data_IF_079071862799
#
_entry.id   IF_079071862799
#
_cell.length_a   1.000
_cell.length_b   1.000
_cell.length_c   1.000
_cell.angle_alpha   90.00
_cell.angle_beta   90.00
_cell.angle_gamma   90.00
#
_symmetry.space_group_name_H-M   'P 1'
#
loop_
_entity.id
_entity.type
_entity.pdbx_description
1 polymer ?
#
# COMPACT_ATOMS: atom_id res chain seq x y z
N UNK A 1 75.68 23.80 29.94
CA UNK A 1 76.37 22.09 30.14
C UNK A 1 75.13 21.63 29.46
N UNK A 2 75.29 21.00 28.63
CA UNK A 2 74.65 20.29 27.22
C UNK A 2 73.36 20.93 26.39
N UNK A 3 73.85 21.55 25.70
CA UNK A 3 74.22 21.24 23.85
C UNK A 3 73.32 20.08 23.15
N UNK A 4 72.58 20.96 22.31
CA UNK A 4 71.92 20.20 21.00
C UNK A 4 70.91 19.12 21.14
N UNK A 5 69.82 19.11 19.97
CA UNK A 5 70.09 19.29 18.73
C UNK A 5 68.89 19.83 17.21
N UNK A 6 69.18 20.44 16.50
CA UNK A 6 68.82 19.96 15.10
C UNK A 6 67.35 19.86 14.74
N UNK A 7 66.61 21.44 14.25
CA UNK A 7 66.78 21.25 12.10
C UNK A 7 65.58 19.80 11.68
N UNK A 8 64.60 20.57 11.08
CA UNK A 8 63.83 20.42 9.76
C UNK A 8 62.52 20.53 9.31
N UNK A 9 62.22 21.65 8.74
CA UNK A 9 61.14 22.22 7.76
C UNK A 9 60.15 20.71 6.95
N UNK A 10 59.08 20.72 6.81
CA UNK A 10 58.29 20.11 5.92
C UNK A 10 57.17 21.02 5.48
N UNK A 11 56.68 21.61 4.89
CA UNK A 11 55.55 21.81 4.51
C UNK A 11 54.88 20.25 3.63
N UNK A 12 53.21 20.17 3.78
CA UNK A 12 52.34 19.60 2.83
C UNK A 12 50.87 19.54 3.21
N UNK A 13 50.30 20.81 2.67
CA UNK A 13 49.73 20.29 1.13
C UNK A 13 48.69 18.87 1.82
N UNK A 14 47.09 19.66 1.43
CA UNK A 14 46.52 18.62 0.44
C UNK A 14 46.04 17.31 1.12
N UNK A 15 44.26 17.47 2.17
CA UNK A 15 42.92 17.14 1.18
C UNK A 15 41.91 17.08 1.77
N UNK A 16 40.91 17.93 1.34
CA UNK A 16 39.46 18.03 1.96
C UNK A 16 39.06 16.73 1.27
N UNK A 17 39.03 15.44 1.96
CA UNK A 17 38.06 13.66 0.92
C UNK A 17 36.73 14.73 0.99
N UNK A 18 36.34 15.66 0.15
CA UNK A 18 34.69 15.26 -0.31
C UNK A 18 34.60 14.25 -0.43
N UNK A 19 33.70 13.71 1.00
CA UNK A 19 33.02 12.28 0.69
C UNK A 19 31.63 12.94 -0.17
N UNK A 20 31.95 12.51 -1.78
CA UNK A 20 30.91 12.17 -2.57
C UNK A 20 29.90 10.90 -2.04
N UNK A 21 28.64 11.29 -1.38
CA UNK A 21 27.75 10.47 -0.90
C UNK A 21 26.98 10.61 -2.87
N UNK A 22 27.33 9.67 -3.40
CA UNK A 22 26.73 9.07 -4.61
C UNK A 22 25.64 8.46 -4.30
N UNK A 23 24.56 9.35 -4.01
CA UNK A 23 23.40 9.22 -4.01
C UNK A 23 22.77 8.44 -5.74
N UNK A 24 23.01 7.08 -5.40
CA UNK A 24 22.92 6.29 -6.47
C UNK A 24 21.53 6.53 -7.01
N UNK A 25 20.77 7.41 -7.08
CA UNK A 25 19.36 7.04 -8.29
C UNK A 25 19.40 5.91 -9.59
N UNK A 26 19.82 4.74 -8.36
CA UNK A 26 19.29 3.80 -9.61
C UNK A 26 17.56 3.84 -9.82
N UNK A 27 17.76 4.28 -11.35
CA UNK A 27 16.41 4.26 -11.97
C UNK A 27 16.24 2.88 -11.75
N UNK A 28 15.29 2.62 -10.59
CA UNK A 28 14.61 1.16 -10.26
C UNK A 28 13.79 0.42 -11.39
N UNK A 29 13.72 1.66 -13.26
CA UNK A 29 12.86 1.10 -14.11
C UNK A 29 13.01 -0.26 -14.42
N UNK A 30 11.73 -1.15 -14.55
CA UNK A 30 12.06 -2.58 -15.06
C UNK A 30 11.90 -2.10 -16.68
N UNK A 31 13.08 -3.24 -16.87
CA UNK A 31 13.66 -3.17 -18.61
C UNK A 31 12.47 -4.01 -19.50
N UNK A 32 11.24 -4.09 -18.79
CA UNK A 32 10.83 -5.45 -19.42
C UNK A 32 9.60 -4.60 -20.33
N UNK A 33 8.80 -3.29 -20.07
CA UNK A 33 7.34 -2.69 -20.72
C UNK A 33 6.38 -3.19 -20.11
N UNK A 34 6.49 -4.09 -18.66
CA UNK A 34 5.51 -4.83 -18.20
C UNK A 34 4.46 -3.78 -17.19
N UNK A 35 4.52 -2.22 -17.51
CA UNK A 35 3.93 -1.36 -16.89
C UNK A 35 4.20 -0.03 -17.74
N UNK A 36 3.10 0.85 -17.41
CA UNK A 36 2.87 1.95 -18.33
C UNK A 36 2.39 3.09 -16.62
N UNK A 37 3.22 3.95 -16.29
CA UNK A 37 3.09 5.02 -15.86
C UNK A 37 2.41 6.40 -16.49
N UNK A 38 2.25 6.00 -17.54
CA UNK A 38 1.76 7.27 -18.22
C UNK A 38 0.66 7.53 -18.50
N UNK A 39 0.05 6.22 -19.15
CA UNK A 39 -1.36 5.52 -19.63
C UNK A 39 -2.50 6.21 -18.61
N UNK A 40 -3.46 6.89 -18.91
CA UNK A 40 -4.73 7.29 -17.95
C UNK A 40 -5.72 6.36 -17.61
N UNK A 41 -6.05 6.45 -16.44
CA UNK A 41 -6.90 4.78 -15.92
C UNK A 41 -8.77 5.41 -16.93
N UNK A 42 -8.84 6.75 -17.23
CA UNK A 42 -9.79 6.89 -17.74
C UNK A 42 -10.11 6.06 -18.60
N UNK A 43 -9.39 6.24 -19.52
CA UNK A 43 -8.91 4.90 -21.11
C UNK A 43 -9.11 3.79 -21.01
N UNK A 44 -8.81 3.35 -19.97
CA UNK A 44 -9.32 1.34 -19.40
C UNK A 44 -11.05 1.40 -19.48
N UNK A 45 -11.11 0.02 -19.53
CA UNK A 45 -12.80 -0.24 -19.62
C UNK A 45 -13.12 -0.87 -18.28
N UNK A 46 -13.72 0.05 -18.08
CA UNK A 46 -14.77 -0.14 -16.42
C UNK A 46 -15.02 -1.84 -16.14
N UNK A 47 -14.47 -2.45 -14.73
CA UNK A 47 -15.02 -3.46 -14.61
C UNK A 47 -16.50 -3.76 -14.20
N UNK A 48 -17.13 -4.60 -13.60
CA UNK A 48 -18.53 -4.94 -12.95
C UNK A 48 -17.55 -5.68 -11.87
N UNK A 49 -18.47 -5.28 -10.47
CA UNK A 49 -18.05 -5.85 -9.23
C UNK A 49 -18.39 -7.12 -9.03
N UNK A 50 -17.54 -8.34 -9.11
CA UNK A 50 -17.56 -9.33 -9.44
C UNK A 50 -17.09 -9.89 -8.15
N UNK A 51 -17.57 -11.37 -7.73
CA UNK A 51 -16.64 -11.96 -6.55
C UNK A 51 -15.39 -12.11 -6.50
N UNK A 52 -14.92 -12.27 -7.86
CA UNK A 52 -13.41 -12.34 -7.90
C UNK A 52 -12.68 -11.15 -7.73
N UNK A 53 -13.26 -10.14 -8.28
CA UNK A 53 -12.82 -9.00 -7.59
C UNK A 53 -13.12 -8.73 -6.04
N UNK A 54 -14.04 -9.14 -5.41
CA UNK A 54 -13.93 -8.58 -4.34
C UNK A 54 -13.11 -9.64 -3.23
N UNK A 55 -12.59 -10.96 -4.03
CA UNK A 55 -11.42 -12.19 -3.29
C UNK A 55 -10.25 -11.18 -3.33
N UNK A 56 -10.17 -10.60 -4.48
CA UNK A 56 -9.07 -10.02 -4.76
C UNK A 56 -8.76 -8.57 -3.29
N UNK A 57 -9.68 -7.81 -3.01
CA UNK A 57 -9.51 -6.48 -2.65
C UNK A 57 -9.66 -6.94 -0.71
N UNK A 58 -8.26 -7.66 -0.39
CA UNK A 58 -8.08 -7.81 1.24
C UNK A 58 -6.99 -7.66 1.06
N UNK A 59 -6.88 -6.80 2.13
CA UNK A 59 -5.46 -6.63 3.29
C UNK A 59 -4.28 -7.48 3.10
N UNK A 60 -3.17 -6.82 3.57
CA UNK A 60 -1.87 -8.03 3.22
C UNK A 60 -2.51 -9.15 4.38
N UNK A 61 -2.62 -8.74 5.65
CA UNK A 61 -2.90 -9.83 6.67
C UNK A 61 -4.11 -10.18 6.17
N UNK A 62 -4.70 -10.30 5.80
CA UNK A 62 -6.09 -11.56 5.15
C UNK A 62 -5.18 -12.45 3.76
N UNK A 63 -5.04 -11.47 3.09
CA UNK A 63 -4.09 -12.10 1.99
C UNK A 63 -3.29 -13.53 2.21
N UNK A 64 -2.62 -13.15 2.75
CA UNK A 64 -1.37 -14.05 3.71
C UNK A 64 -1.88 -15.23 4.00
N UNK A 65 -2.80 -15.37 4.96
CA UNK A 65 -3.71 -16.52 5.33
C UNK A 65 -4.34 -17.21 4.16
N UNK A 66 -4.79 -17.00 3.35
CA UNK A 66 -5.10 -17.84 2.03
C UNK A 66 -3.92 -18.84 1.63
N UNK A 67 -4.76 -19.85 1.20
CA UNK A 67 -3.77 -20.70 0.52
C UNK A 67 -3.62 -20.89 -1.10
N UNK A 68 -4.41 -19.42 -1.46
CA UNK A 68 -4.85 -19.33 -3.16
C UNK A 68 -3.64 -17.84 -2.95
N UNK A 69 -2.82 -18.18 -4.17
CA UNK A 69 -1.93 -16.74 -4.55
C UNK A 69 -2.68 -16.02 -6.10
N UNK A 70 -2.97 -15.20 -6.54
CA UNK A 70 -3.20 -14.26 -7.73
C UNK A 70 -2.51 -14.16 -8.33
N UNK A 71 -1.80 -14.40 -9.23
CA UNK A 71 -0.60 -14.20 -10.54
C UNK A 71 -1.04 -13.07 -11.04
N UNK A 72 0.18 -11.96 -11.25
CA UNK A 72 -0.43 -10.75 -12.64
C UNK A 72 -1.00 -11.07 -13.96
N UNK A 73 0.12 -12.22 -14.20
CA UNK A 73 -0.07 -12.67 -15.89
C UNK A 73 -1.92 -13.10 -16.11
N UNK A 74 -2.05 -14.00 -15.09
CA UNK A 74 -3.37 -14.63 -15.19
C UNK A 74 -4.35 -13.57 -14.96
N UNK A 75 -3.93 -12.81 -14.01
CA UNK A 75 -5.42 -11.91 -14.09
C UNK A 75 -5.41 -10.97 -15.13
N UNK A 76 -4.17 -10.55 -15.48
CA UNK A 76 -4.04 -9.78 -16.94
C UNK A 76 -5.06 -10.44 -18.24
N UNK A 77 -4.63 -12.12 -18.32
CA UNK A 77 -5.10 -12.84 -19.20
C UNK A 77 -6.98 -12.99 -18.76
N UNK A 78 -7.38 -12.55 -17.82
CA UNK A 78 -7.93 -12.59 -17.38
C UNK A 78 -9.40 -11.34 -17.85
N UNK A 79 -8.76 -10.25 -17.98
CA UNK A 79 -9.20 -9.06 -18.36
C UNK A 79 -8.89 -8.29 -17.03
N UNK A 80 -8.74 -8.95 -15.85
CA UNK A 80 -8.91 -8.18 -14.17
C UNK A 80 -7.97 -6.94 -14.25
N UNK A 81 -6.61 -7.35 -15.42
CA UNK A 81 -5.43 -6.44 -14.75
C UNK A 81 -5.07 -5.52 -16.31
N UNK A 82 -5.64 -4.36 -16.70
CA UNK A 82 -5.46 -3.78 -17.74
C UNK A 82 -4.28 -2.80 -18.12
N UNK A 83 -4.44 -1.99 -16.66
CA UNK A 83 -3.26 -1.22 -16.28
C UNK A 83 -2.04 -1.90 -14.78
N UNK A 84 -1.18 -1.65 -15.70
CA UNK A 84 0.49 -2.22 -14.52
C UNK A 84 0.60 -0.71 -14.10
N UNK A 85 1.59 -0.26 -13.36
CA UNK A 85 2.46 0.79 -12.63
C UNK A 85 3.49 0.01 -12.03
N UNK A 86 4.30 0.65 -12.19
CA UNK A 86 5.47 0.51 -11.32
C UNK A 86 6.07 2.32 -10.21
N UNK A 87 6.57 2.00 -9.04
CA UNK A 87 7.00 2.84 -8.65
C UNK A 87 7.12 2.32 -6.84
N UNK A 88 8.31 2.79 -6.60
CA UNK A 88 9.13 2.03 -5.31
C UNK A 88 9.45 1.20 -5.07
N UNK A 89 10.12 0.50 -6.39
CA UNK A 89 10.41 -0.68 -7.04
C UNK A 89 9.79 -1.81 -6.61
N UNK A 90 8.04 -1.42 -6.53
CA UNK A 90 6.66 -2.81 -6.90
C UNK A 90 6.00 -2.10 -7.89
N UNK A 91 5.57 -3.29 -8.53
CA UNK A 91 4.52 -3.16 -9.61
C UNK A 91 3.24 -3.47 -8.68
N UNK A 92 2.01 -2.73 -8.87
CA UNK A 92 0.94 -2.44 -8.38
C UNK A 92 0.13 -2.35 -9.96
N UNK A 93 -1.56 -2.35 -9.58
CA UNK A 93 -2.01 -2.50 -10.78
C UNK A 93 -3.56 -1.75 -10.11
N UNK A 94 -3.96 -0.95 -10.92
CA UNK A 94 -5.44 -0.07 -11.10
C UNK A 94 -5.93 -0.34 -11.95
N UNK A 95 -7.83 -0.62 -11.53
CA UNK A 95 -8.93 -0.93 -12.35
C UNK A 95 -9.81 -0.32 -11.96
N UNK A 96 -10.36 0.15 -12.76
CA UNK A 96 -11.28 1.43 -12.33
C UNK A 96 -12.80 0.47 -12.85
N UNK A 97 -13.68 1.16 -11.56
CA UNK A 97 -15.19 -0.63 -11.36
C UNK A 97 -15.88 0.71 -11.97
N UNK A 98 -17.31 0.00 -12.62
CA UNK A 98 -18.68 0.86 -12.68
C UNK A 98 -19.13 1.59 -11.75
N UNK A 99 -19.33 1.12 -10.29
CA UNK A 99 -19.73 1.76 -9.40
C UNK A 99 -18.75 2.96 -8.58
N UNK A 100 -18.16 3.53 -9.53
CA UNK A 100 -16.79 4.77 -9.64
C UNK A 100 -16.31 4.52 -8.51
N UNK A 101 -15.78 2.87 -8.15
CA UNK A 101 -14.28 2.77 -7.00
C UNK A 101 -13.04 2.29 -8.26
N UNK A 102 -12.13 2.03 -7.33
CA UNK A 102 -11.13 1.46 -8.18
C UNK A 102 -10.41 0.41 -7.39
N UNK A 103 -10.03 -0.95 -8.01
CA UNK A 103 -9.34 -2.04 -7.60
C UNK A 103 -8.17 -1.21 -7.42
N UNK A 104 -7.17 -1.77 -6.48
CA UNK A 104 -5.81 -1.46 -6.41
C UNK A 104 -5.11 -2.59 -5.75
N UNK A 105 -4.10 -3.46 -6.61
CA UNK A 105 -3.60 -4.56 -6.21
C UNK A 105 -1.83 -4.16 -6.10
N UNK A 106 -1.46 -4.95 -5.19
CA UNK A 106 0.21 -4.44 -4.95
C UNK A 106 0.71 -5.86 -5.28
N UNK A 107 1.57 -6.46 -5.99
CA UNK A 107 2.10 -7.49 -5.96
C UNK A 107 3.75 -7.44 -5.10
N UNK A 108 3.91 -8.96 -4.84
CA UNK A 108 4.81 -9.23 -4.42
C UNK A 108 6.46 -8.68 -5.20
N UNK A 109 7.39 -9.40 -4.60
CA UNK A 109 8.54 -8.39 -5.20
C UNK A 109 8.84 -8.49 -7.25
N UNK A 110 9.18 -7.75 -7.18
CA UNK A 110 9.54 -7.72 -8.35
C UNK A 110 10.49 -8.79 -9.25
N UNK A 111 11.72 -8.98 -8.26
CA UNK A 111 12.43 -10.22 -8.46
C UNK A 111 11.83 -11.51 -8.79
N UNK A 112 10.92 -11.97 -8.79
CA UNK A 112 9.91 -13.24 -8.97
C UNK A 112 9.75 -13.02 -10.37
N UNK A 113 9.63 -14.38 -10.70
CA UNK A 113 9.32 -14.00 -12.65
C UNK A 113 7.83 -14.28 -12.18
N UNK A 114 7.18 -14.61 -11.31
CA UNK A 114 5.89 -14.60 -12.03
C UNK A 114 5.29 -13.64 -10.42
N UNK A 115 5.31 -12.55 -10.16
CA UNK A 115 4.56 -12.28 -9.17
C UNK A 115 2.75 -12.13 -8.82
N UNK A 116 2.82 -12.32 -7.53
CA UNK A 116 1.38 -12.42 -6.65
C UNK A 116 1.05 -11.30 -6.38
N UNK A 117 -0.76 -11.40 -6.28
CA UNK A 117 -0.95 -10.12 -5.14
C UNK A 117 -0.85 -10.63 -4.02
N UNK A 118 -0.53 -8.98 -2.70
CA UNK A 118 -0.19 -8.85 -1.68
C UNK A 118 -0.95 -8.22 -0.71
N UNK A 119 -1.11 -7.63 -1.55
CA UNK A 119 -2.56 -6.50 -0.65
C UNK A 119 -3.42 -5.99 -1.84
N UNK A 120 -4.45 -5.74 -1.35
CA UNK A 120 -5.60 -5.18 -2.49
C UNK A 120 -6.42 -4.34 -1.79
N UNK A 121 -7.16 -3.27 -2.45
CA UNK A 121 -7.84 -2.11 -1.84
C UNK A 121 -9.01 -2.00 -2.85
N UNK A 122 -10.07 -2.20 -2.53
CA UNK A 122 -11.34 -1.72 -3.54
C UNK A 122 -11.82 -0.46 -2.85
N UNK A 123 -11.42 0.30 -3.72
CA UNK A 123 -12.04 2.42 -2.67
C UNK A 123 -12.57 3.00 -3.73
N UNK A 124 -13.70 3.50 -3.23
CA UNK A 124 -13.80 4.86 -3.93
C UNK A 124 -13.52 6.11 -3.56
N UNK A 125 -12.86 6.51 -2.48
CA UNK A 125 -12.76 7.86 -1.25
C UNK A 125 -11.86 6.88 -0.44
N UNK A 126 -10.30 8.04 0.05
CA UNK A 126 -10.54 7.39 1.82
C UNK A 126 -11.51 8.07 2.69
N UNK A 127 -11.32 7.45 3.71
CA UNK A 127 -12.43 7.35 4.94
C UNK A 127 -11.77 9.27 5.90
N UNK A 128 -12.11 9.79 6.27
CA UNK A 128 -11.79 10.77 7.08
C UNK A 128 -11.25 10.05 8.42
N UNK A 129 -10.15 10.29 8.73
CA UNK A 129 -9.05 9.34 9.57
C UNK A 129 -10.02 10.45 11.23
N UNK A 130 -10.59 11.58 11.29
CA UNK A 130 -10.93 12.45 12.05
C UNK A 130 -12.25 11.71 12.86
N UNK A 131 -12.85 10.94 12.13
CA UNK A 131 -14.39 9.91 12.58
C UNK A 131 -13.52 8.91 13.49
N UNK A 132 -12.65 8.47 13.12
CA UNK A 132 -11.39 7.47 14.10
C UNK A 132 -10.98 7.56 15.13
N UNK A 133 -11.07 9.36 15.53
CA UNK A 133 -10.56 9.97 16.67
C UNK A 133 -10.88 9.09 18.11
N UNK A 134 -12.37 9.20 18.34
CA UNK A 134 -12.75 8.85 19.48
C UNK A 134 -13.29 7.13 19.66
N UNK A 135 -12.56 6.33 18.99
CA UNK A 135 -12.81 5.01 19.06
C UNK A 135 -12.46 4.59 20.51
N UNK A 136 -13.18 4.20 20.79
CA UNK A 136 -13.25 2.87 22.42
C UNK A 136 -14.04 1.64 22.38
N UNK A 137 -13.42 0.69 23.67
CA UNK A 137 -14.07 -0.71 23.23
C UNK A 137 -15.67 -0.21 23.60
N UNK A 138 -16.23 -0.97 23.52
CA UNK A 138 -17.60 -1.16 23.64
C UNK A 138 -18.53 -0.39 22.76
N UNK A 139 -18.31 0.20 21.51
CA UNK A 139 -18.88 1.23 20.62
C UNK A 139 -19.73 -0.10 19.66
N UNK A 140 -20.69 -0.18 19.02
CA UNK A 140 -21.22 -0.10 18.05
C UNK A 140 -20.71 -1.01 16.56
N UNK A 141 -20.04 -1.68 16.14
CA UNK A 141 -19.22 -2.66 15.23
C UNK A 141 -20.22 -1.64 13.78
N UNK A 142 -21.65 -1.67 13.63
CA UNK A 142 -22.25 -0.97 12.56
C UNK A 142 -22.18 0.54 12.34
N UNK A 143 -22.23 0.99 13.38
CA UNK A 143 -21.60 2.75 13.55
C UNK A 143 -20.52 2.75 12.81
N UNK A 144 -19.32 2.12 13.07
CA UNK A 144 -17.82 1.92 12.93
C UNK A 144 -17.80 2.03 11.72
N UNK A 145 -18.41 1.11 10.88
CA UNK A 145 -18.52 0.27 9.06
C UNK A 145 -19.07 1.20 8.71
N UNK A 146 -20.02 1.90 9.45
CA UNK A 146 -20.79 3.41 8.51
C UNK A 146 -19.63 4.14 8.09
N UNK A 147 -18.81 4.33 8.96
CA UNK A 147 -18.41 5.35 8.73
C UNK A 147 -16.96 5.69 7.66
N UNK A 148 -16.64 4.33 7.29
CA UNK A 148 -16.06 3.80 6.25
C UNK A 148 -16.76 3.19 5.17
N UNK A 149 -17.78 3.11 4.35
CA UNK A 149 -17.99 2.61 3.05
C UNK A 149 -16.65 1.42 2.10
N UNK A 150 -15.35 1.86 2.30
CA UNK A 150 -14.56 1.02 1.53
C UNK A 150 -13.42 -0.06 2.87
N UNK A 151 -14.28 -0.18 3.99
CA UNK A 151 -13.39 -1.18 4.53
C UNK A 151 -13.62 -2.39 4.25
N UNK A 152 -12.66 -3.13 4.68
CA UNK A 152 -12.43 -4.40 4.68
C UNK A 152 -13.06 -5.00 5.52
N UNK A 153 -14.22 -5.74 5.79
CA UNK A 153 -14.59 -6.53 6.85
C UNK A 153 -14.25 -8.33 6.81
N UNK A 154 -13.73 -8.47 7.75
CA UNK A 154 -13.37 -9.93 8.10
C UNK A 154 -14.65 -10.55 8.82
N UNK A 155 -15.70 -11.15 7.95
CA UNK A 155 -16.63 -11.58 8.49
C UNK A 155 -17.34 -10.66 9.93
N UNK A 156 -17.67 -11.07 10.92
CA UNK A 156 -18.00 -9.87 12.19
C UNK A 156 -17.11 -9.93 12.89
N UNK A 157 -15.81 -10.12 13.00
CA UNK A 157 -14.64 -9.83 14.27
C UNK A 157 -13.63 -8.78 14.04
N UNK A 158 -13.70 -8.77 13.04
CA UNK A 158 -12.40 -7.70 12.44
C UNK A 158 -13.04 -6.41 11.09
N UNK A 159 -12.53 -5.28 11.16
CA UNK A 159 -12.36 -4.65 10.05
C UNK A 159 -11.07 -3.41 10.27
N UNK A 160 -11.02 -3.42 8.74
CA UNK A 160 -9.59 -2.56 8.29
C UNK A 160 -10.17 -1.15 7.67
N UNK A 161 -9.63 -0.09 8.49
CA UNK A 161 -9.86 0.86 7.50
C UNK A 161 -8.48 1.62 7.22
N UNK A 162 -8.34 2.01 5.83
CA UNK A 162 -6.98 2.73 5.19
C UNK A 162 -7.29 4.37 5.21
N UNK A 163 -6.25 5.28 5.29
CA UNK A 163 -6.11 6.62 5.14
C UNK A 163 -4.92 7.33 4.54
N UNK A 164 -5.80 8.22 3.95
CA UNK A 164 -4.57 9.45 3.00
C UNK A 164 -3.31 9.22 3.61
N UNK A 165 -3.06 9.22 4.88
CA UNK A 165 -1.68 9.39 5.52
C UNK A 165 -1.18 8.20 5.27
N UNK A 166 -2.04 7.13 4.89
CA UNK A 166 -1.05 5.73 4.55
C UNK A 166 -1.24 5.08 5.58
N UNK A 167 -1.77 5.71 7.14
CA UNK A 167 -1.84 4.15 7.94
C UNK A 167 -2.72 3.28 7.77
N UNK A 168 -3.61 2.44 8.89
CA UNK A 168 -4.35 1.64 8.67
C UNK A 168 -4.68 1.05 10.16
N UNK A 169 -5.70 1.43 10.21
CA UNK A 169 -6.35 1.12 11.73
C UNK A 169 -7.33 -0.24 11.35
N UNK A 170 -7.08 -1.37 11.99
CA UNK A 170 -7.61 -2.61 12.40
C UNK A 170 -8.58 -2.43 13.80
N UNK A 171 -9.69 -3.05 13.53
CA UNK A 171 -10.67 -2.74 14.86
C UNK A 171 -10.82 -4.48 15.20
N UNK A 172 -11.15 -4.97 16.49
CA UNK A 172 -11.41 -6.43 16.27
C UNK A 172 -12.95 -5.62 16.92
N UNK A 173 -13.86 -6.97 16.59
CA UNK A 173 -15.44 -6.93 17.75
C UNK A 173 -15.88 -8.29 18.06
N UNK A 174 -16.13 -8.38 19.14
CA UNK A 174 -16.74 -9.36 20.10
C UNK A 174 -18.03 -9.43 19.70
N UNK A 175 -18.95 -10.39 20.10
CA UNK A 175 -20.23 -10.69 20.40
C UNK A 175 -20.90 -10.21 21.94
N UNK A 176 -22.05 -9.33 21.58
CA UNK A 176 -22.50 -9.55 23.40
C UNK A 176 -23.24 -10.61 23.58
N UNK A 177 -24.38 -10.38 24.95
CA UNK A 177 -24.97 -11.69 25.37
C UNK A 177 -26.19 -11.11 24.30
N UNK A 178 -26.67 -9.88 23.65
CA UNK A 178 -27.63 -10.04 22.72
C UNK A 178 -27.42 -9.94 21.23
N UNK A 179 -26.39 -10.93 20.68
CA UNK A 179 -25.80 -10.86 19.71
C UNK A 179 -25.33 -9.80 18.99
N UNK A 180 -25.28 -8.62 19.24
CA UNK A 180 -24.38 -7.33 18.98
C UNK A 180 -23.24 -7.64 18.61
N UNK A 181 -22.03 -6.55 17.92
CA UNK A 181 -21.12 -6.58 17.94
C UNK A 181 -20.56 -5.39 18.41
N UNK A 182 -19.35 -5.40 19.26
CA UNK A 182 -18.92 -4.20 19.68
C UNK A 182 -17.37 -3.77 19.59
N UNK A 183 -16.61 -3.30 19.57
CA UNK A 183 -15.28 -2.58 19.40
C UNK A 183 -15.14 -3.61 20.57
N UNK A 184 -13.73 -4.59 20.82
CA UNK A 184 -13.15 -5.37 21.93
C UNK A 184 -11.81 -4.73 22.09
N UNK A 185 -10.64 -4.77 20.64
CA UNK A 185 -9.69 -4.07 20.56
C UNK A 185 -9.62 -3.19 19.18
N UNK A 186 -7.76 -2.32 19.35
CA UNK A 186 -8.22 -1.65 17.75
C UNK A 186 -6.67 -1.31 18.06
N UNK A 187 -6.01 -0.57 17.27
CA UNK A 187 -4.84 -0.49 17.03
C UNK A 187 -4.21 0.01 15.09
N UNK A 188 -3.71 0.39 14.88
CA UNK A 188 -3.01 1.11 13.60
C UNK A 188 -1.65 -0.36 13.70
N UNK A 189 -1.91 -0.60 11.98
CA UNK A 189 -0.57 -1.93 11.69
C UNK A 189 0.47 -1.13 11.57
N UNK A 190 1.64 -1.63 11.48
CA UNK A 190 2.85 -1.76 10.75
C UNK A 190 3.18 -2.09 9.89
N UNK A 191 2.02 -2.14 9.03
CA UNK A 191 2.28 -2.71 7.45
C UNK A 191 3.21 -2.11 6.86
N UNK A 192 4.13 -2.59 6.15
CA UNK A 192 5.00 -1.69 4.96
C UNK A 192 4.51 -2.01 3.59
N UNK A 193 3.47 -3.27 3.29
CA UNK A 193 2.77 -3.77 2.07
C UNK A 193 1.78 -3.42 1.82
N UNK A 194 1.17 -2.18 2.09
CA UNK A 194 -0.07 -1.39 1.46
C UNK A 194 0.05 -0.81 0.39
N UNK A 195 -1.19 -1.26 -0.19
CA UNK A 195 -0.72 -0.65 -1.96
C UNK A 195 -0.85 1.32 -1.82
N UNK A 196 -1.27 1.69 -0.66
CA UNK A 196 -1.61 3.20 -1.17
C UNK A 196 -0.55 3.12 -0.85
N UNK A 197 0.78 3.29 -0.25
CA UNK A 197 2.56 3.58 -0.33
C UNK A 197 2.98 3.76 -1.48
N UNK A 198 2.62 2.62 -2.12
CA UNK A 198 2.94 2.80 -3.76
C UNK A 198 2.72 3.46 -5.02
N UNK A 199 1.13 3.87 -4.51
CA UNK A 199 0.68 4.89 -5.41
C UNK A 199 0.91 5.47 -6.02
N UNK A 200 1.46 6.42 -7.83
CA UNK A 200 1.72 7.39 -8.33
C UNK A 200 0.15 8.56 -7.36
N UNK A 201 0.93 9.78 -7.44
CA UNK A 201 0.27 11.12 -7.24
C UNK A 201 -1.03 10.82 -7.87
N UNK A 202 -1.35 10.37 -9.41
CA UNK A 202 -2.52 11.01 -10.36
C UNK A 202 -3.23 9.57 -9.50
N UNK A 203 -2.57 8.20 -9.17
CA UNK A 203 -3.44 7.25 -9.00
C UNK A 203 -4.06 7.65 -7.46
N UNK A 204 -3.15 8.00 -6.82
CA UNK A 204 -3.71 8.81 -5.49
C UNK A 204 -5.17 9.25 -5.61
N UNK A 205 -4.63 10.72 -6.06
CA UNK A 205 -5.74 12.00 -6.69
C UNK A 205 -6.77 11.34 -6.90
N UNK A 206 -7.05 9.71 -8.01
CA UNK A 206 -8.13 9.32 -7.77
C UNK A 206 -9.28 9.08 -6.61
N UNK A 207 -8.91 8.63 -5.62
CA UNK A 207 -9.29 8.21 -4.03
C UNK A 207 -9.25 9.43 -3.28
N UNK A 208 -8.82 10.70 -3.57
CA UNK A 208 -8.34 12.05 -2.01
C UNK A 208 -9.88 13.01 -2.61
N UNK A 209 -10.13 12.74 -3.68
CA UNK A 209 -11.43 13.71 -4.50
C UNK A 209 -12.74 13.12 -4.18
N UNK A 210 -13.47 13.79 -2.93
CA UNK A 210 -14.99 13.24 -3.08
C UNK A 210 -15.90 14.01 -4.11
#
# INVERSE_FOLDING_TARGET
>A
MKINTKIFYCLWAGSALLLLVLAGCHSYTPPDGSYDNRADVADMEKQELTQQIQNLALPQEEQMTRSITYRMETLKSEGIVQLVRFNKGRYYSVTPMDNGGYLFLLYSDREMADPYVVDGYLVSSFPDKDDFQNISVGMNRDEIVAKDPSAYVSGNNRSFHRFSDRSILSIEYEATEDNRYVVSAYGYLQENDSVVYYLLPQDFDLITKP
#
